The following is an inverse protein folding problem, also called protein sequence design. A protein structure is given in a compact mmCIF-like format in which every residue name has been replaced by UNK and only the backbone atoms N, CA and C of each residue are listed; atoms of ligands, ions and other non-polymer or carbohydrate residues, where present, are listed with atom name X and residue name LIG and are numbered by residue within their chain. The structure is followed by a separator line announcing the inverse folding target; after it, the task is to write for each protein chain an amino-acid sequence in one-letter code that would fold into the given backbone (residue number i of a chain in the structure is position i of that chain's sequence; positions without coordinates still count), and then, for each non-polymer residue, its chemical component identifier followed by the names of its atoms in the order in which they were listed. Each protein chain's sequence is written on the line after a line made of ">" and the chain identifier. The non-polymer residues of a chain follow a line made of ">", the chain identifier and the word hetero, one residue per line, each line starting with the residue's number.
data_IF_604565504487
#
_entry.id   IF_604565504487
#
_cell.length_a   1.000
_cell.length_b   1.000
_cell.length_c   1.000
_cell.angle_alpha   90.00
_cell.angle_beta   90.00
_cell.angle_gamma   90.00
#
_symmetry.space_group_name_H-M   'P 1'
#
loop_
_entity.id
_entity.type
_entity.pdbx_description
1 polymer ?
#
# COMPACT_ATOMS: atom_id res chain seq x y z
N UNK A 1 17.86 -5.68 -5.98
CA UNK A 1 17.80 -5.68 -4.83
C UNK A 1 18.55 -7.20 -4.31
N UNK A 2 19.96 -7.18 -3.61
CA UNK A 2 20.17 -8.04 -3.10
C UNK A 2 19.21 -8.85 -1.64
N UNK A 3 18.89 -8.19 -1.21
CA UNK A 3 18.04 -8.21 -0.08
C UNK A 3 16.54 -7.79 -0.63
N UNK A 4 15.83 -8.92 -0.98
CA UNK A 4 14.54 -9.35 -0.89
C UNK A 4 13.24 -8.76 0.31
N UNK A 5 13.78 -8.09 1.45
CA UNK A 5 13.21 -7.59 2.73
C UNK A 5 13.15 -6.47 2.25
N UNK A 6 14.39 -6.09 1.85
CA UNK A 6 14.70 -4.64 1.51
C UNK A 6 14.50 -3.93 0.12
N UNK A 7 13.64 -4.66 -0.45
CA UNK A 7 13.34 -4.08 -2.05
C UNK A 7 12.90 -3.10 -2.24
N UNK A 8 13.21 -1.96 -3.08
CA UNK A 8 11.86 -0.78 -2.95
C UNK A 8 11.88 -0.64 -4.39
N UNK A 9 11.96 -1.79 -5.26
CA UNK A 9 11.05 -1.85 -6.30
C UNK A 9 10.31 -1.42 -6.71
N UNK A 10 9.02 -1.85 -6.02
CA UNK A 10 7.77 -1.29 -6.16
C UNK A 10 7.27 0.31 -5.55
N UNK A 11 8.50 1.05 -5.58
CA UNK A 11 8.36 2.51 -5.65
C UNK A 11 8.75 3.05 -6.54
N UNK A 12 9.22 2.66 -7.96
CA UNK A 12 9.65 2.88 -8.96
C UNK A 12 9.30 2.07 -10.39
N UNK A 13 7.95 1.59 -10.29
CA UNK A 13 6.94 1.28 -11.57
C UNK A 13 6.70 2.13 -12.37
N UNK A 14 6.35 3.52 -11.66
CA UNK A 14 6.00 4.69 -12.46
C UNK A 14 7.45 5.30 -13.56
N UNK A 15 8.80 5.18 -13.02
CA UNK A 15 9.44 5.71 -13.79
C UNK A 15 9.69 4.63 -15.13
N UNK A 16 9.78 5.74 -16.51
CA UNK A 16 10.26 5.14 -17.60
C UNK A 16 10.99 4.28 -17.62
N UNK A 17 11.41 3.74 -18.82
CA UNK A 17 12.57 2.58 -18.91
C UNK A 17 14.28 3.59 -19.28
N UNK A 18 13.81 4.79 -19.91
CA UNK A 18 15.24 6.02 -20.04
C UNK A 18 15.46 6.45 -18.64
N UNK A 19 14.54 6.92 -17.30
CA UNK A 19 15.18 7.22 -16.49
C UNK A 19 15.71 6.22 -15.67
N UNK A 20 15.38 4.80 -15.33
CA UNK A 20 15.53 3.73 -14.79
C UNK A 20 17.43 3.49 -15.37
N UNK A 21 17.40 3.64 -16.39
CA UNK A 21 18.68 2.96 -17.22
C UNK A 21 19.77 4.04 -16.40
N UNK A 22 19.25 5.47 -16.24
CA UNK A 22 19.91 6.25 -15.28
C UNK A 22 20.19 6.18 -14.13
N UNK A 23 19.38 5.58 -13.58
CA UNK A 23 19.41 5.13 -12.30
C UNK A 23 20.47 4.52 -11.56
N UNK A 24 21.29 5.28 -10.64
CA UNK A 24 22.01 4.42 -9.74
C UNK A 24 21.93 4.23 -8.10
N UNK A 25 21.76 3.02 -7.53
CA UNK A 25 21.35 2.32 -6.33
C UNK A 25 22.26 2.15 -5.63
N UNK A 26 23.47 2.89 -5.22
CA UNK A 26 24.85 2.58 -5.00
C UNK A 26 24.92 1.27 -3.49
N UNK A 27 23.86 1.05 -2.84
CA UNK A 27 23.40 0.65 -2.47
C UNK A 27 23.18 -0.94 -2.41
N UNK A 28 22.46 -1.39 -3.60
CA UNK A 28 21.75 -2.12 -4.51
C UNK A 28 22.21 -3.60 -4.29
N UNK A 29 23.42 -3.58 -3.72
CA UNK A 29 24.50 -5.21 -3.60
C UNK A 29 24.78 -5.52 -2.23
N UNK A 30 24.36 -4.94 -1.35
CA UNK A 30 24.39 -4.87 -0.12
C UNK A 30 23.14 -5.48 0.66
N UNK A 31 23.71 -6.15 1.97
CA UNK A 31 22.68 -6.14 3.22
C UNK A 31 22.95 -5.19 3.72
N UNK A 32 22.02 -5.20 4.57
CA UNK A 32 22.04 -3.91 5.30
C UNK A 32 22.49 -3.51 6.45
N UNK A 33 23.40 -5.45 7.17
CA UNK A 33 24.63 -4.96 7.92
C UNK A 33 25.72 -4.77 7.38
N UNK A 34 26.02 -4.63 6.41
CA UNK A 34 27.55 -4.66 5.44
C UNK A 34 27.47 -2.96 5.20
N UNK A 35 25.97 -2.58 5.30
CA UNK A 35 25.95 -0.95 4.95
C UNK A 35 26.44 -0.31 6.21
N UNK A 36 25.63 -1.48 7.29
CA UNK A 36 26.07 -0.19 8.53
C UNK A 36 27.81 -0.58 9.47
N UNK A 37 27.68 -2.06 8.68
CA UNK A 37 29.84 -2.05 9.18
C UNK A 37 30.55 -0.50 8.18
N UNK A 38 30.09 -0.39 7.26
CA UNK A 38 30.72 0.54 5.94
C UNK A 38 30.97 1.81 6.97
N UNK A 39 29.42 2.22 7.56
CA UNK A 39 28.96 3.59 8.01
C UNK A 39 29.62 3.27 9.18
N UNK A 40 29.99 2.55 10.01
CA UNK A 40 31.12 2.42 11.33
C UNK A 40 32.27 2.97 10.77
N UNK A 41 32.67 1.97 9.50
CA UNK A 41 34.52 2.22 9.19
C UNK A 41 34.81 3.61 9.32
N UNK A 42 34.15 4.10 8.61
CA UNK A 42 33.83 5.05 7.49
C UNK A 42 33.55 6.71 8.80
N UNK A 43 32.75 5.98 10.30
CA UNK A 43 33.26 7.06 11.20
C UNK A 43 31.26 7.81 11.04
N UNK A 44 30.64 7.23 10.36
CA UNK A 44 29.34 7.98 9.86
C UNK A 44 28.72 7.80 11.73
N UNK A 45 28.15 9.62 11.81
CA UNK A 45 27.18 9.43 13.29
C UNK A 45 26.01 8.63 12.93
N UNK A 46 25.35 8.58 11.75
CA UNK A 46 24.20 7.63 11.54
C UNK A 46 24.41 6.17 11.77
N UNK A 47 25.56 5.60 11.61
CA UNK A 47 25.69 4.16 11.72
C UNK A 47 24.63 3.33 12.30
N UNK A 48 24.36 3.61 13.52
CA UNK A 48 23.82 2.99 14.55
C UNK A 48 22.62 3.74 14.27
N UNK A 49 21.99 4.45 13.65
CA UNK A 49 20.57 4.97 13.98
C UNK A 49 19.27 4.07 13.60
N UNK A 50 18.71 3.82 14.35
CA UNK A 50 17.32 3.17 14.38
C UNK A 50 16.63 3.57 12.67
N UNK A 51 16.29 2.36 12.12
CA UNK A 51 15.37 2.97 10.48
C UNK A 51 14.41 3.55 10.92
N UNK A 52 14.23 4.71 10.26
CA UNK A 52 12.75 5.74 10.05
C UNK A 52 12.00 4.88 9.79
N UNK A 53 10.68 4.84 11.07
CA UNK A 53 9.06 4.55 10.57
C UNK A 53 8.17 5.37 10.44
N UNK A 54 8.44 6.34 10.41
CA UNK A 54 8.01 7.66 9.78
C UNK A 54 8.07 8.55 8.94
N UNK A 55 6.89 9.21 8.51
CA UNK A 55 7.70 10.17 7.15
C UNK A 55 8.27 11.04 8.07
N UNK A 56 9.87 11.46 6.94
CA UNK A 56 10.67 12.89 8.02
C UNK A 56 10.31 14.15 8.27
N UNK A 57 9.37 14.24 7.04
CA UNK A 57 8.84 15.57 7.47
C UNK A 57 7.31 15.68 8.65
N UNK A 58 6.81 14.69 8.91
CA UNK A 58 5.92 14.84 9.84
C UNK A 58 6.46 14.28 11.28
N UNK A 59 6.34 14.79 11.97
CA UNK A 59 7.57 15.13 13.36
C UNK A 59 6.31 14.59 14.54
N UNK A 60 6.75 13.07 14.70
CA UNK A 60 5.88 12.28 16.15
C UNK A 60 4.96 11.67 15.42
N UNK A 61 4.71 11.64 14.21
CA UNK A 61 3.67 10.76 13.62
C UNK A 61 2.00 11.05 13.52
N UNK A 62 1.92 12.53 14.15
CA UNK A 62 0.61 13.26 13.96
C UNK A 62 0.12 13.80 12.73
N UNK A 63 -0.43 12.38 11.81
CA UNK A 63 -0.65 13.07 10.45
C UNK A 63 -2.11 13.74 10.55
N UNK A 64 -3.05 13.09 11.26
CA UNK A 64 -3.87 14.21 11.46
C UNK A 64 -4.33 15.75 11.57
N UNK A 65 -3.29 15.94 12.00
CA UNK A 65 -3.01 17.28 12.48
C UNK A 65 -2.05 17.65 11.39
N UNK A 66 -1.21 17.22 11.09
CA UNK A 66 -0.39 17.54 9.62
C UNK A 66 -1.32 17.81 8.55
N UNK A 67 -2.35 16.92 7.90
CA UNK A 67 -3.38 17.21 7.12
C UNK A 67 -4.50 18.22 7.21
N UNK A 68 -4.74 18.24 8.55
CA UNK A 68 -5.75 19.70 9.04
C UNK A 68 -5.07 20.55 8.92
N UNK A 69 -3.55 20.75 9.19
CA UNK A 69 -2.39 22.19 9.03
C UNK A 69 -2.45 22.61 7.52
N UNK A 70 -2.36 21.62 6.42
CA UNK A 70 -2.78 21.93 4.99
C UNK A 70 -3.86 22.20 4.87
N UNK A 71 -5.36 22.12 5.94
CA UNK A 71 -6.34 23.10 5.20
C UNK A 71 -7.37 21.88 4.83
N UNK A 72 -7.18 20.55 5.00
CA UNK A 72 -7.71 19.64 4.50
C UNK A 72 -8.67 19.52 5.59
N UNK A 73 -10.12 19.09 5.95
CA UNK A 73 -11.60 19.14 6.79
C UNK A 73 -11.94 17.60 6.26
N UNK A 74 -10.95 16.83 7.03
CA UNK A 74 -11.37 15.39 7.09
C UNK A 74 -12.57 14.97 7.92
N UNK A 75 -13.71 14.36 6.92
CA UNK A 75 -15.03 13.74 7.17
C UNK A 75 -15.23 13.04 8.16
N UNK A 76 -16.26 13.49 9.46
CA UNK A 76 -16.34 12.76 10.47
C UNK A 76 -17.32 11.86 9.94
N UNK A 77 -17.85 10.73 11.07
CA UNK A 77 -18.88 9.69 10.49
C UNK A 77 -19.13 8.91 11.46
N UNK A 78 -19.96 8.16 11.35
CA UNK A 78 -19.93 6.44 12.22
C UNK A 78 -19.10 5.27 11.59
N UNK A 79 -18.69 4.39 12.63
CA UNK A 79 -18.36 3.19 12.08
C UNK A 79 -19.61 2.17 12.32
N UNK A 80 -19.45 1.54 11.19
CA UNK A 80 -20.55 0.56 10.62
C UNK A 80 -20.46 -0.67 10.60
N UNK A 81 -20.78 -1.61 11.63
CA UNK A 81 -20.44 -2.99 11.96
C UNK A 81 -20.94 -3.42 10.91
N UNK A 82 -20.63 -5.37 10.73
CA UNK A 82 -20.72 -6.07 9.63
C UNK A 82 -22.14 -6.35 9.50
N UNK A 83 -23.11 -6.05 10.69
CA UNK A 83 -24.37 -6.86 10.52
C UNK A 83 -25.11 -4.97 10.26
N UNK A 84 -24.47 -3.94 10.07
CA UNK A 84 -25.25 -2.54 9.29
C UNK A 84 -25.25 -1.78 10.81
N UNK A 85 -25.03 -2.03 12.27
CA UNK A 85 -25.02 -1.95 13.18
C UNK A 85 -24.47 -0.48 13.35
N UNK A 86 -25.10 0.76 14.15
CA UNK A 86 -24.19 1.86 14.67
C UNK A 86 -23.25 1.87 15.74
N UNK A 87 -22.15 1.45 15.54
CA UNK A 87 -20.85 0.75 16.49
C UNK A 87 -20.39 2.95 17.37
N UNK A 88 -20.90 3.89 16.76
CA UNK A 88 -20.29 5.04 17.65
C UNK A 88 -19.43 5.94 16.07
N UNK A 89 -19.61 7.31 16.32
CA UNK A 89 -18.74 8.47 15.76
C UNK A 89 -17.55 7.88 16.04
N UNK A 90 -16.80 8.34 14.93
CA UNK A 90 -15.24 8.69 14.92
C UNK A 90 -14.94 9.73 14.59
N UNK A 91 -13.54 9.97 15.19
CA UNK A 91 -12.97 11.37 15.25
C UNK A 91 -12.35 12.26 13.46
N UNK A 92 -12.84 11.59 12.26
CA UNK A 92 -11.74 12.16 11.31
C UNK A 92 -11.74 10.49 10.00
N UNK A 93 -11.59 10.23 9.34
CA UNK A 93 -11.77 9.13 8.27
C UNK A 93 -9.80 9.47 8.09
N UNK A 94 -9.36 10.06 8.30
CA UNK A 94 -7.69 10.59 8.39
C UNK A 94 -7.47 9.92 9.09
N UNK A 95 -7.94 9.30 10.29
CA UNK A 95 -7.32 8.29 11.05
C UNK A 95 -7.02 6.84 11.22
N UNK A 96 -7.71 6.44 10.15
CA UNK A 96 -8.37 4.81 9.80
C UNK A 96 -7.63 4.63 8.28
N UNK A 97 -7.08 3.06 7.59
CA UNK A 97 -6.92 3.04 7.04
C UNK A 97 -7.12 1.02 6.50
N UNK A 98 -7.60 0.97 5.70
CA UNK A 98 -8.38 -0.25 5.44
C UNK A 98 -7.63 -1.21 5.90
N UNK A 99 -8.00 -2.63 6.25
CA UNK A 99 -7.67 -3.36 7.09
C UNK A 99 -6.69 -3.03 8.47
N UNK A 100 -7.14 -1.87 8.92
CA UNK A 100 -6.81 -1.51 10.05
C UNK A 100 -7.38 -2.22 11.28
N UNK A 101 -6.60 -2.90 12.13
CA UNK A 101 -7.59 -3.46 13.64
C UNK A 101 -7.37 -2.48 14.82
N UNK A 102 -6.49 -1.95 15.07
CA UNK A 102 -5.79 -1.47 16.73
C UNK A 102 -6.45 0.33 16.27
N UNK A 103 -6.75 0.52 17.57
CA UNK A 103 -6.98 2.30 17.46
C UNK A 103 -8.34 2.23 17.28
N UNK A 104 -9.43 1.65 16.41
CA UNK A 104 -10.37 1.87 16.29
C UNK A 104 -11.36 3.06 17.70
N UNK A 105 -10.71 2.31 19.08
CA UNK A 105 -11.32 3.36 20.06
C UNK A 105 -13.03 2.55 20.31
N UNK A 106 -13.27 1.35 19.42
CA UNK A 106 -14.26 0.80 19.93
C UNK A 106 -14.57 -0.64 20.59
N UNK A 107 -15.56 -0.83 21.75
CA UNK A 107 -15.76 -2.04 22.42
C UNK A 107 -16.94 -3.42 21.80
N UNK A 108 -16.27 -3.33 20.73
CA UNK A 108 -17.29 -4.74 20.13
C UNK A 108 -17.13 -6.13 20.33
N UNK A 109 -16.40 -6.19 21.38
CA UNK A 109 -16.43 -7.58 22.30
C UNK A 109 -15.68 -8.33 21.10
N UNK A 110 -15.65 -8.38 20.05
CA UNK A 110 -15.11 -8.85 19.16
C UNK A 110 -14.11 -8.33 18.30
N UNK A 111 -12.86 -8.93 17.08
CA UNK A 111 -12.02 -8.51 16.19
C UNK A 111 -12.49 -7.30 15.52
N UNK A 112 -12.89 -6.70 15.04
CA UNK A 112 -12.89 -5.74 14.13
C UNK A 112 -12.18 -5.56 13.33
N UNK A 113 -12.19 -5.27 11.93
CA UNK A 113 -10.99 -4.46 11.19
C UNK A 113 -11.79 -3.47 9.93
N UNK A 114 -11.12 -2.25 9.44
CA UNK A 114 -11.79 -1.61 8.66
C UNK A 114 -11.95 -2.31 7.42
N UNK A 115 -12.90 -1.96 6.74
CA UNK A 115 -13.54 -2.85 5.11
C UNK A 115 -13.11 -1.50 4.59
N UNK A 116 -13.97 -0.93 4.61
CA UNK A 116 -13.97 0.30 3.71
C UNK A 116 -14.14 1.58 4.27
N UNK A 117 -13.65 2.56 3.83
CA UNK A 117 -13.66 4.25 4.17
C UNK A 117 -15.10 4.67 3.22
N UNK A 118 -16.08 5.29 3.41
CA UNK A 118 -17.48 5.43 2.56
C UNK A 118 -17.63 6.83 2.15
N UNK A 119 -17.65 7.36 0.89
CA UNK A 119 -17.63 8.68 0.38
C UNK A 119 -18.48 9.52 1.38
N UNK A 120 -19.33 8.74 2.33
CA UNK A 120 -20.16 9.91 3.41
C UNK A 120 -19.54 10.03 4.43
N UNK A 121 -18.22 9.59 4.69
CA UNK A 121 -17.44 9.75 5.78
C UNK A 121 -17.70 8.35 6.93
N UNK A 122 -18.36 7.54 6.55
CA UNK A 122 -18.70 6.35 7.13
C UNK A 122 -17.37 5.68 7.02
N UNK A 123 -16.93 4.90 8.47
CA UNK A 123 -15.93 3.59 8.05
C UNK A 123 -16.92 2.08 8.33
N UNK A 124 -16.57 1.60 7.52
CA UNK A 124 -17.29 0.13 7.57
C UNK A 124 -16.26 -0.83 8.05
N UNK A 125 -16.76 -1.67 8.81
CA UNK A 125 -15.99 -2.57 9.30
C UNK A 125 -16.58 -3.97 9.52
N UNK A 126 -15.47 -4.59 9.22
CA UNK A 126 -15.58 -6.06 9.02
C UNK A 126 -15.21 -7.19 10.49
N UNK A 127 -15.61 -8.42 10.27
CA UNK A 127 -14.86 -9.70 11.22
C UNK A 127 -14.10 -9.87 10.28
N UNK A 128 -12.92 -10.49 10.95
CA UNK A 128 -11.34 -11.41 10.86
C UNK A 128 -12.01 -12.42 9.66
N UNK A 129 -11.66 -12.04 7.88
CA UNK A 129 -11.34 -12.44 7.02
C UNK A 129 -12.26 -11.69 5.95
N UNK A 130 -13.37 -10.61 6.48
CA UNK A 130 -14.18 -9.57 6.03
C UNK A 130 -13.16 -8.62 5.19
N UNK A 131 -11.99 -8.44 5.71
CA UNK A 131 -10.37 -7.73 4.52
C UNK A 131 -9.83 -8.06 3.42
N UNK A 132 -10.82 -9.14 3.78
CA UNK A 132 -10.41 -9.87 2.20
C UNK A 132 -11.11 -9.40 1.24
N UNK A 133 -9.89 -9.48 0.00
CA UNK A 133 -11.40 -9.09 -1.74
C UNK A 133 -10.16 -9.91 -2.62
N UNK A 134 -11.24 -9.96 -3.51
CA UNK A 134 -10.92 -10.32 -4.73
C UNK A 134 -12.62 -10.22 -5.75
N UNK A 135 -13.02 -9.33 -6.71
CA UNK A 135 -11.37 -9.26 -7.80
C UNK A 135 -11.19 -7.90 -7.24
N UNK A 136 -10.20 -7.23 -7.79
CA UNK A 136 -9.58 -5.79 -7.37
C UNK A 136 -9.28 -5.52 -9.16
N UNK A 137 -10.07 -3.77 -9.03
CA UNK A 137 -9.64 -2.68 -10.30
C UNK A 137 -8.43 -2.09 -9.99
N UNK A 138 -7.79 -1.58 -11.08
CA UNK A 138 -6.80 -0.96 -11.31
C UNK A 138 -6.59 -0.26 -12.16
N UNK A 139 -6.05 1.11 -12.01
CA UNK A 139 -6.63 2.22 -12.46
C UNK A 139 -4.98 3.22 -13.04
N UNK A 140 -5.44 4.06 -13.49
CA UNK A 140 -3.88 4.99 -14.08
C UNK A 140 -2.43 3.86 -14.28
N UNK A 141 -2.91 3.25 -14.95
CA UNK A 141 -1.73 2.39 -15.28
C UNK A 141 -0.22 2.31 -15.85
N UNK A 142 0.69 2.55 -15.18
CA UNK A 142 1.78 2.74 -15.86
C UNK A 142 2.90 1.13 -16.16
N UNK A 143 4.05 1.42 -16.72
CA UNK A 143 5.02 0.51 -17.38
C UNK A 143 5.84 1.29 -17.62
N UNK A 144 7.19 0.76 -17.27
CA UNK A 144 8.43 1.04 -17.52
C UNK A 144 8.80 1.09 -19.19
N UNK A 145 8.25 0.59 -20.19
CA UNK A 145 8.51 0.36 -21.55
C UNK A 145 7.55 1.21 -22.13
N UNK A 146 6.17 1.92 -21.37
CA UNK A 146 5.06 2.56 -21.82
C UNK A 146 4.14 1.98 -22.57
N UNK A 147 4.37 0.72 -22.69
CA UNK A 147 3.21 -0.25 -23.50
C UNK A 147 2.01 -0.77 -22.47
N UNK A 148 1.04 -1.29 -23.09
CA UNK A 148 -0.42 -1.64 -22.35
C UNK A 148 0.11 -2.61 -21.51
N UNK A 149 -0.15 -2.93 -20.33
CA UNK A 149 0.64 -4.35 -19.75
C UNK A 149 -0.80 -5.50 -20.26
N UNK A 150 0.13 -6.45 -20.18
CA UNK A 150 -0.45 -7.35 -21.33
C UNK A 150 -1.44 -8.43 -20.40
N UNK A 151 -2.56 -8.90 -20.93
CA UNK A 151 -2.95 -9.73 -20.42
C UNK A 151 -1.92 -11.54 -19.59
N UNK A 152 -2.41 -11.71 -18.82
CA UNK A 152 -2.02 -13.08 -18.06
C UNK A 152 -1.53 -13.16 -16.86
N UNK A 153 -0.82 -14.27 -15.98
CA UNK A 153 -0.79 -14.26 -15.09
C UNK A 153 0.70 -13.44 -14.18
N UNK A 154 0.70 -12.97 -13.53
CA UNK A 154 1.33 -11.85 -12.47
C UNK A 154 1.55 -12.23 -11.14
N UNK A 155 2.49 -12.13 -10.85
CA UNK A 155 2.30 -11.49 -9.16
C UNK A 155 2.01 -10.01 -8.93
N UNK A 156 1.25 -10.06 -7.79
CA UNK A 156 1.48 -8.36 -7.52
C UNK A 156 1.38 -8.20 -5.98
N UNK A 157 2.14 -6.65 -5.84
CA UNK A 157 2.04 -6.21 -4.28
C UNK A 157 0.90 -5.49 -4.29
N UNK A 158 -0.10 -5.49 -3.05
CA UNK A 158 -1.23 -4.08 -2.92
C UNK A 158 -0.17 -3.36 -1.92
N UNK A 159 0.72 -3.31 -1.46
CA UNK A 159 0.94 -2.72 -0.72
C UNK A 159 2.78 -2.74 -0.90
N UNK A 160 4.01 -1.85 -0.54
CA UNK A 160 5.05 -1.91 -0.08
C UNK A 160 5.35 -3.18 0.35
N UNK A 161 5.21 -3.22 1.95
CA UNK A 161 5.57 -3.93 2.54
C UNK A 161 4.77 -5.72 2.58
N UNK A 162 3.96 -6.08 1.51
CA UNK A 162 2.83 -7.29 1.20
C UNK A 162 4.01 -7.84 0.28
N UNK A 163 3.91 -9.37 0.43
CA UNK A 163 4.52 -9.95 -0.72
C UNK A 163 3.68 -10.54 -1.63
N UNK A 164 4.11 -10.45 -2.24
CA UNK A 164 4.12 -10.64 -4.02
C UNK A 164 3.21 -12.18 -3.62
N UNK A 165 1.66 -11.96 -4.12
CA UNK A 165 0.62 -12.66 -4.69
C UNK A 165 0.66 -13.46 -6.08
N UNK A 166 0.01 -14.36 -6.51
CA UNK A 166 -0.54 -14.47 -7.30
C UNK A 166 -1.44 -13.99 -8.05
N UNK A 167 -1.86 -13.25 -9.41
CA UNK A 167 -2.92 -12.97 -10.09
C UNK A 167 -2.98 -13.06 -11.41
N UNK A 168 -4.47 -13.09 -12.36
CA UNK A 168 -4.28 -12.81 -12.90
C UNK A 168 -4.88 -11.29 -13.76
N UNK A 169 -4.29 -10.90 -14.51
CA UNK A 169 -4.74 -9.43 -15.22
C UNK A 169 -5.28 -9.39 -16.52
N UNK A 170 -6.56 -8.87 -16.67
CA UNK A 170 -6.73 -8.96 -17.82
C UNK A 170 -7.49 -6.92 -18.31
N UNK A 171 -7.43 -6.41 -19.38
CA UNK A 171 -7.41 -5.34 -19.69
C UNK A 171 -8.74 -5.12 -20.02
N UNK A 172 -9.19 -3.87 -19.57
CA UNK A 172 -10.84 -3.73 -19.59
C UNK A 172 -10.80 -2.50 -20.60
N UNK A 173 -11.80 -2.11 -21.55
CA UNK A 173 -12.26 -1.48 -22.38
C UNK A 173 -11.94 0.44 -21.61
N UNK A 174 -12.06 0.21 -20.75
CA UNK A 174 -11.73 1.62 -20.01
C UNK A 174 -10.74 2.24 -19.74
N UNK A 175 -9.65 1.13 -20.43
CA UNK A 175 -7.79 1.52 -19.90
C UNK A 175 -7.62 0.81 -18.16
N UNK A 176 -9.01 0.61 -17.43
CA UNK A 176 -8.45 -0.34 -16.04
C UNK A 176 -8.08 -1.84 -16.24
N UNK A 177 -7.24 -2.50 -15.24
CA UNK A 177 -7.24 -3.36 -15.15
C UNK A 177 -7.99 -4.10 -14.65
N UNK A 178 -8.28 -5.67 -15.06
CA UNK A 178 -9.30 -6.26 -13.69
C UNK A 178 -8.39 -7.52 -13.64
N UNK A 179 -8.07 -7.40 -11.88
CA UNK A 179 -7.50 -8.06 -11.15
C UNK A 179 -7.58 -9.34 -10.40
N UNK A 180 -7.98 -10.58 -10.65
CA UNK A 180 -8.17 -11.50 -9.96
C UNK A 180 -7.15 -12.54 -9.42
N UNK A 181 -7.52 -13.24 -8.28
CA UNK A 181 -7.08 -14.10 -7.04
C UNK A 181 -7.42 -15.60 -7.25
N UNK A 182 -6.40 -16.20 -7.05
CA UNK A 182 -7.16 -17.88 -6.79
C UNK A 182 -7.49 -18.13 -5.48
N UNK A 183 -6.69 -17.01 -4.54
CA UNK A 183 -7.23 -16.91 -2.92
C UNK A 183 -7.21 -15.40 -2.57
N UNK A 184 -8.49 -14.80 -1.87
CA UNK A 184 -8.54 -13.18 -1.68
C UNK A 184 -7.42 -12.74 -1.04
N UNK A 185 -6.89 -11.44 -1.51
CA UNK A 185 -5.90 -10.80 -1.23
C UNK A 185 -6.82 -9.90 -0.66
N UNK A 186 -5.28 -9.95 0.98
CA UNK A 186 -5.81 -9.13 2.17
C UNK A 186 -5.46 -7.75 1.83
N UNK A 187 -6.74 -7.07 2.05
CA UNK A 187 -7.00 -5.30 2.57
C UNK A 187 -6.35 -4.67 1.09
N UNK A 188 -6.49 -4.65 -0.26
CA UNK A 188 -6.02 -4.19 -1.07
C UNK A 188 -7.00 -2.76 -0.93
N UNK A 189 -6.32 -1.60 -0.48
CA UNK A 189 -6.92 -0.43 -0.51
C UNK A 189 -7.08 0.23 -1.63
N UNK A 190 -8.35 1.43 -2.17
CA UNK A 190 -8.01 2.55 -2.98
C UNK A 190 -7.62 3.36 -2.83
N UNK A 191 -6.84 4.06 -3.57
CA UNK A 191 -5.39 4.87 -3.50
C UNK A 191 -3.92 4.05 -3.27
N UNK A 192 -4.20 3.24 -3.07
CA UNK A 192 -3.18 2.85 -2.66
C UNK A 192 -2.48 2.12 -4.12
N UNK A 193 -1.47 1.81 -4.48
CA UNK A 193 -0.47 0.89 -5.78
C UNK A 193 -0.74 -0.35 -5.44
N UNK A 194 -0.69 -1.38 -6.38
CA UNK A 194 -0.38 -2.40 -7.34
C UNK A 194 0.48 -2.44 -8.22
N UNK A 195 1.39 -3.26 -7.89
CA UNK A 195 2.60 -3.23 -8.95
C UNK A 195 3.00 -4.36 -9.11
N UNK A 196 3.02 -4.78 -10.03
CA UNK A 196 3.18 -6.30 -10.64
C UNK A 196 4.24 -6.96 -11.18
N UNK A 197 4.64 -7.82 -10.87
CA UNK A 197 5.74 -8.54 -11.21
C UNK A 197 5.99 -9.51 -11.76
N UNK A 198 6.97 -10.18 -12.96
CA UNK A 198 7.14 -11.45 -13.43
C UNK A 198 8.80 -11.90 -13.29
N UNK A 199 8.78 -13.17 -13.24
CA UNK A 199 9.91 -13.58 -12.91
C UNK A 199 11.09 -12.85 -12.27
N UNK A 200 10.38 -11.71 -11.18
CA UNK A 200 11.35 -10.88 -10.05
C UNK A 200 11.15 -9.20 -10.53
N UNK A 201 10.77 -9.17 -12.08
CA UNK A 201 11.22 -8.47 -12.50
C UNK A 201 10.08 -6.98 -12.33
N UNK A 202 9.50 -6.08 -12.24
CA UNK A 202 8.75 -5.32 -11.92
C UNK A 202 8.22 -5.14 -13.65
N UNK A 203 6.87 -5.20 -13.97
CA UNK A 203 6.46 -4.74 -15.22
C UNK A 203 5.45 -3.81 -15.20
N UNK A 204 4.72 -3.11 -14.10
CA UNK A 204 4.00 -2.32 -14.03
C UNK A 204 3.51 -2.10 -12.50
N UNK A 205 2.47 -1.18 -12.74
CA UNK A 205 1.52 -0.92 -11.53
C UNK A 205 0.15 -0.01 -12.36
N UNK A 206 -0.57 0.35 -11.06
CA UNK A 206 -1.41 1.47 -11.50
C UNK A 206 -2.09 1.81 -9.67
N UNK A 207 -3.00 2.39 -9.61
CA UNK A 207 -4.12 2.43 -8.55
C UNK A 207 -4.93 2.19 -8.51
N UNK A 208 -5.20 1.25 -7.23
CA UNK A 208 -6.28 0.43 -6.79
C UNK A 208 -7.19 1.36 -6.93
N UNK A 209 -8.34 1.17 -7.67
CA UNK A 209 -9.86 1.72 -7.84
C UNK A 209 -10.43 1.15 -7.07
N UNK A 210 -10.88 0.10 -6.95
CA UNK A 210 -11.73 -0.86 -6.12
C UNK A 210 -11.27 -1.96 -6.00
N UNK A 211 -12.02 -2.67 -4.69
CA UNK A 211 -11.62 -3.80 -4.60
C UNK A 211 -13.22 -4.37 -3.73
N UNK A 212 -13.34 -5.72 -4.03
CA UNK A 212 -14.36 -6.46 -3.69
C UNK A 212 -14.71 -7.69 -2.65
#
# INVERSE_FOLDING_TARGET
>A
AESAARDQSYMLYRLPQEILSRLILPLGDFEKDDVREIARDIELACADAPDSMEICFIPDGEYAAFIRAKGFAPKTGHFIGPDGEDLGEHAGVDHYTVGQRKGLGIAAGRPLFVKAILPDGNVQLAESGGEYSSPMVVSDVATPDGQPLADGDYRVKVRSAAQAVPCQVAGQPNGTLLVTFPEPVRAPAPGQSAVFYRGGFVFGGGFIQSAE
#
